data_IF_938136626287
#
_entry.id   IF_938136626287
#
_cell.length_a   1.000
_cell.length_b   1.000
_cell.length_c   1.000
_cell.angle_alpha   90.00
_cell.angle_beta   90.00
_cell.angle_gamma   90.00
#
_symmetry.space_group_name_H-M   'P 1'
#
loop_
_entity.id
_entity.type
_entity.pdbx_description
1 polymer ?
#
# COMPACT_ATOMS: atom_id res chain seq x y z
N UNK A 1 -9.03 23.57 -22.34
CA UNK A 1 -8.84 22.56 -23.21
C UNK A 1 -7.89 21.63 -22.76
N UNK A 2 -8.64 20.30 -22.76
CA UNK A 2 -8.18 19.15 -22.01
C UNK A 2 -6.64 18.39 -23.40
N UNK A 3 -5.78 17.99 -22.52
CA UNK A 3 -4.17 17.43 -23.64
C UNK A 3 -5.13 16.13 -24.66
N UNK A 4 -4.77 16.40 -25.63
CA UNK A 4 -5.13 15.24 -26.51
C UNK A 4 -4.95 14.04 -26.10
N UNK A 5 -5.86 12.84 -26.51
CA UNK A 5 -6.12 11.70 -25.79
C UNK A 5 -4.35 11.02 -26.07
N UNK A 6 -3.91 11.02 -27.18
CA UNK A 6 -2.57 10.65 -27.76
C UNK A 6 -1.41 11.43 -27.03
N UNK A 7 -1.67 12.55 -26.44
CA UNK A 7 -0.02 13.13 -25.66
C UNK A 7 0.06 12.60 -23.97
N UNK A 8 -1.00 11.65 -23.56
CA UNK A 8 -1.18 11.20 -22.10
C UNK A 8 -0.30 9.86 -22.10
N UNK A 9 0.44 9.76 -20.48
CA UNK A 9 1.12 9.00 -20.78
C UNK A 9 0.40 7.36 -20.78
N UNK A 10 0.97 6.19 -20.68
CA UNK A 10 0.34 4.99 -21.21
C UNK A 10 -0.71 4.81 -19.39
N UNK A 11 -0.13 4.94 -18.72
CA UNK A 11 -0.90 5.16 -17.13
C UNK A 11 -2.13 5.85 -17.28
N UNK A 12 -2.19 6.92 -17.80
CA UNK A 12 -3.34 8.24 -17.74
C UNK A 12 -4.62 7.21 -19.07
N UNK A 13 -4.22 7.08 -20.15
CA UNK A 13 -4.43 6.09 -21.21
C UNK A 13 -5.47 5.12 -20.59
N UNK A 14 -4.61 4.15 -19.67
CA UNK A 14 -5.31 2.81 -19.14
C UNK A 14 -6.43 3.49 -17.97
N UNK A 15 -6.24 4.45 -17.20
CA UNK A 15 -7.33 5.29 -15.99
C UNK A 15 -8.81 5.36 -17.45
N UNK A 16 -8.37 6.69 -18.20
CA UNK A 16 -9.06 7.51 -19.23
C UNK A 16 -10.14 6.27 -19.79
N UNK A 17 -9.37 5.05 -20.26
CA UNK A 17 -10.30 3.61 -20.94
C UNK A 17 -11.60 3.16 -19.61
N UNK A 18 -10.72 3.11 -18.06
CA UNK A 18 -11.38 2.86 -17.46
C UNK A 18 -12.52 3.39 -16.82
N UNK A 19 -12.54 5.07 -16.97
CA UNK A 19 -13.43 6.04 -16.83
C UNK A 19 -14.61 6.02 -17.88
N UNK A 20 -14.12 5.67 -18.91
CA UNK A 20 -15.25 5.70 -20.16
C UNK A 20 -15.85 4.34 -20.10
N UNK A 21 -15.44 3.12 -19.54
CA UNK A 21 -15.88 1.95 -19.34
C UNK A 21 -16.68 1.98 -18.08
N UNK A 22 -16.63 3.00 -17.26
CA UNK A 22 -17.17 2.85 -15.57
C UNK A 22 -16.81 1.68 -14.69
N UNK A 23 -15.92 1.06 -15.05
CA UNK A 23 -15.37 0.05 -14.12
C UNK A 23 -14.36 0.26 -12.96
N UNK A 24 -14.38 -0.52 -12.13
CA UNK A 24 -13.48 -0.20 -10.71
C UNK A 24 -12.37 -0.64 -11.60
N UNK A 25 -11.00 0.18 -10.82
CA UNK A 25 -9.90 -0.10 -11.02
C UNK A 25 -9.37 -0.97 -10.01
N UNK A 26 -10.09 -0.94 -8.71
CA UNK A 26 -9.80 -1.07 -7.15
C UNK A 26 -9.54 -2.95 -7.59
N UNK A 27 -8.33 -3.29 -7.32
CA UNK A 27 -8.37 -4.73 -7.46
C UNK A 27 -7.24 -5.03 -6.14
N UNK A 28 -7.43 -6.29 -5.58
CA UNK A 28 -6.57 -6.94 -4.68
C UNK A 28 -5.26 -7.55 -5.12
N UNK A 29 -4.40 -6.35 -5.64
CA UNK A 29 -3.22 -7.17 -5.97
C UNK A 29 -2.50 -7.72 -4.77
N UNK A 30 -2.96 -7.48 -3.36
CA UNK A 30 -2.07 -8.19 -1.94
C UNK A 30 -2.63 -9.81 -2.86
N UNK A 31 -3.91 -10.42 -2.88
CA UNK A 31 -4.07 -11.56 -2.81
C UNK A 31 -3.50 -12.41 -4.36
N UNK A 32 -3.61 -11.57 -5.51
CA UNK A 32 -2.92 -12.39 -6.80
C UNK A 32 -1.05 -12.52 -6.00
N UNK A 33 -0.28 -11.44 -6.02
CA UNK A 33 0.99 -11.65 -5.47
C UNK A 33 1.15 -12.63 -4.25
N UNK A 34 0.18 -12.82 -3.03
CA UNK A 34 -0.25 -14.12 -2.32
C UNK A 34 -0.52 -15.54 -2.78
N UNK A 35 -0.90 -15.65 -4.41
CA UNK A 35 -1.06 -16.86 -4.75
C UNK A 35 0.01 -17.37 -5.48
N UNK A 36 0.91 -16.84 -6.37
CA UNK A 36 2.13 -16.98 -7.04
C UNK A 36 3.23 -17.06 -6.26
N UNK A 37 3.29 -17.26 -4.58
CA UNK A 37 3.81 -17.59 -3.86
C UNK A 37 4.66 -19.05 -4.25
N UNK A 38 6.34 -18.54 -4.10
CA UNK A 38 6.83 -20.17 -4.07
C UNK A 38 6.56 -21.05 -2.70
N UNK A 39 7.10 -21.93 -2.37
CA UNK A 39 6.87 -22.93 -0.79
C UNK A 39 8.15 -22.27 -0.31
N UNK A 40 9.53 -21.91 -0.74
CA UNK A 40 10.70 -21.48 0.09
C UNK A 40 10.38 -19.78 -0.17
N UNK A 41 9.85 -19.33 -0.67
CA UNK A 41 9.37 -17.39 -0.08
C UNK A 41 8.44 -17.70 1.39
N UNK A 42 7.19 -18.19 1.31
CA UNK A 42 6.67 -18.70 2.48
C UNK A 42 7.26 -18.97 3.24
N UNK A 43 8.22 -20.04 3.17
CA UNK A 43 9.27 -20.00 4.60
C UNK A 43 9.89 -19.28 4.54
N UNK A 44 10.67 -18.45 4.03
CA UNK A 44 11.57 -17.08 4.55
C UNK A 44 10.36 -16.47 5.43
N UNK A 45 9.52 -16.01 4.86
CA UNK A 45 8.70 -15.13 5.71
C UNK A 45 8.19 -15.23 7.29
N UNK A 46 8.05 -16.60 7.09
CA UNK A 46 7.77 -17.24 8.45
C UNK A 46 8.89 -16.87 9.60
N UNK A 47 10.09 -17.56 8.60
CA UNK A 47 11.24 -17.61 9.65
C UNK A 47 11.67 -15.81 9.79
N UNK A 48 11.92 -15.04 8.80
CA UNK A 48 11.60 -13.66 9.14
C UNK A 48 10.57 -12.69 9.96
N UNK A 49 9.29 -12.99 9.87
CA UNK A 49 8.59 -13.06 10.82
C UNK A 49 8.89 -13.24 12.10
N UNK A 50 9.10 -14.74 12.49
CA UNK A 50 9.56 -15.15 13.92
C UNK A 50 10.43 -14.92 14.08
N UNK A 51 12.02 -14.42 13.30
CA UNK A 51 12.79 -13.73 13.95
C UNK A 51 13.25 -12.50 14.54
N UNK A 52 12.03 -11.80 13.46
CA UNK A 52 11.77 -10.51 14.24
C UNK A 52 10.54 -10.26 15.41
N UNK A 53 10.06 -11.21 16.41
CA UNK A 53 9.43 -11.13 17.24
C UNK A 53 9.83 -10.96 18.34
N UNK A 54 9.48 -10.80 19.47
CA UNK A 54 9.53 -11.22 21.03
C UNK A 54 9.49 -12.24 21.60
N UNK A 55 9.00 -12.87 20.97
CA UNK A 55 8.63 -14.75 21.28
C UNK A 55 10.11 -15.65 21.17
N UNK A 56 10.67 -14.87 19.81
CA UNK A 56 12.45 -15.63 19.47
C UNK A 56 12.70 -15.18 20.33
N UNK A 57 13.24 -13.45 20.80
CA UNK A 57 14.11 -13.00 21.59
C UNK A 57 14.14 -13.45 22.67
N UNK A 58 12.62 -13.95 23.50
CA UNK A 58 12.97 -14.17 24.77
C UNK A 58 13.41 -15.96 24.61
N UNK A 59 12.79 -16.94 23.45
CA UNK A 59 13.36 -18.16 23.21
C UNK A 59 14.63 -18.26 23.29
N UNK A 60 15.39 -17.54 22.36
CA UNK A 60 16.47 -17.21 22.08
C UNK A 60 17.51 -16.88 23.56
N UNK A 61 16.93 -16.10 24.14
CA UNK A 61 17.70 -15.55 25.57
C UNK A 61 17.72 -16.90 26.57
N UNK A 62 16.37 -17.55 26.46
CA UNK A 62 16.29 -18.72 27.73
C UNK A 62 17.44 -19.83 27.07
N UNK A 63 17.20 -19.73 25.55
CA UNK A 63 18.23 -20.90 25.43
C UNK A 63 19.69 -20.73 25.56
N UNK A 64 20.11 -19.94 25.29
CA UNK A 64 21.55 -19.26 25.83
C UNK A 64 21.62 -19.51 27.32
N UNK A 65 21.06 -18.87 28.48
CA UNK A 65 20.78 -19.31 30.04
C UNK A 65 21.02 -20.67 29.97
N UNK A 66 20.46 -21.63 29.78
CA UNK A 66 19.98 -22.79 29.71
C UNK A 66 21.32 -23.43 29.40
N UNK A 67 22.10 -22.61 28.33
CA UNK A 67 23.78 -23.60 27.71
C UNK A 67 24.42 -23.20 28.80
N UNK A 68 24.58 -21.91 28.89
CA UNK A 68 25.47 -21.71 30.07
C UNK A 68 25.36 -21.95 31.29
N UNK A 69 24.41 -22.31 31.90
CA UNK A 69 23.93 -22.56 33.30
C UNK A 69 24.21 -24.46 33.03
N UNK A 70 23.72 -25.17 32.14
CA UNK A 70 24.17 -26.49 32.07
C UNK A 70 25.87 -26.81 31.88
N UNK A 71 26.23 -26.10 31.23
CA UNK A 71 28.08 -25.97 31.08
C UNK A 71 28.80 -25.19 32.56
N UNK A 72 27.83 -25.13 33.29
CA UNK A 72 28.74 -24.54 34.64
C UNK A 72 28.09 -25.77 35.84
N UNK A 73 27.09 -25.96 35.78
CA UNK A 73 26.55 -27.06 36.36
C UNK A 73 27.27 -28.14 36.26
N UNK A 74 27.41 -29.03 34.66
CA UNK A 74 28.54 -29.77 34.82
C UNK A 74 30.10 -29.57 35.32
N UNK A 75 30.54 -28.36 34.49
CA UNK A 75 32.05 -28.12 35.44
C UNK A 75 32.05 -28.03 36.53
N UNK A 76 30.58 -27.89 37.77
CA UNK A 76 31.00 -28.11 38.93
C UNK A 76 30.63 -29.46 39.78
N UNK A 77 29.48 -30.12 38.54
CA UNK A 77 29.54 -32.02 39.33
C UNK A 77 30.52 -32.61 38.88
N UNK A 78 30.92 -32.46 37.79
CA UNK A 78 32.38 -33.72 37.08
C UNK A 78 33.77 -32.99 37.32
N UNK A 79 33.66 -31.67 37.22
CA UNK A 79 35.02 -31.19 36.81
C UNK A 79 35.52 -30.86 35.53
N UNK A 80 34.46 -31.47 34.36
CA UNK A 80 34.67 -30.92 33.06
C UNK A 80 33.10 -30.88 32.15
N UNK A 81 32.98 -29.96 31.17
CA UNK A 81 32.20 -29.42 30.11
C UNK A 81 32.20 -29.55 29.03
N UNK A 82 31.37 -30.11 28.14
CA UNK A 82 31.08 -30.15 27.18
C UNK A 82 31.74 -28.99 26.38
N UNK A 83 31.50 -27.95 26.70
CA UNK A 83 31.67 -26.29 26.14
C UNK A 83 32.12 -25.65 27.22
N UNK A 84 33.54 -25.46 27.08
CA UNK A 84 34.32 -24.63 28.20
C UNK A 84 34.50 -23.38 27.76
N UNK A 85 34.72 -22.48 28.32
CA UNK A 85 34.94 -20.97 28.21
C UNK A 85 35.79 -21.02 27.30
N UNK A 86 35.99 -20.20 25.98
CA UNK A 86 34.90 -19.38 25.78
C UNK A 86 33.77 -19.57 24.73
N UNK A 87 33.28 -20.91 24.67
CA UNK A 87 31.87 -21.07 24.30
C UNK A 87 32.14 -21.74 22.81
N UNK A 88 33.02 -22.04 22.27
CA UNK A 88 33.19 -22.21 21.10
C UNK A 88 32.28 -22.78 20.26
N UNK A 89 31.74 -23.96 20.75
CA UNK A 89 30.52 -24.63 20.32
C UNK A 89 29.21 -23.56 20.03
N UNK A 90 29.11 -23.08 21.44
CA UNK A 90 27.69 -22.01 20.99
C UNK A 90 28.34 -20.88 19.96
N UNK A 91 29.54 -20.39 20.18
CA UNK A 91 29.46 -19.39 19.40
C UNK A 91 29.56 -19.94 17.87
N UNK A 92 30.23 -21.19 17.08
CA UNK A 92 30.03 -21.38 16.05
C UNK A 92 28.68 -21.78 15.71
N UNK A 93 27.75 -22.48 16.58
CA UNK A 93 25.89 -22.20 15.97
C UNK A 93 25.67 -20.99 16.11
N UNK A 94 25.84 -20.05 16.46
CA UNK A 94 25.56 -18.46 16.53
C UNK A 94 25.61 -17.99 15.26
N UNK A 95 26.99 -17.77 14.96
CA UNK A 95 27.87 -17.34 13.57
C UNK A 95 27.19 -18.30 12.43
N UNK A 96 26.47 -19.63 12.62
CA UNK A 96 26.19 -20.52 11.45
C UNK A 96 24.88 -19.95 11.10
N UNK A 97 23.83 -19.70 12.50
CA UNK A 97 22.69 -19.24 12.45
C UNK A 97 22.78 -17.85 11.98
N UNK A 98 23.21 -17.03 12.22
CA UNK A 98 23.24 -15.42 11.70
C UNK A 98 23.79 -15.62 10.34
N UNK A 99 24.49 -16.16 9.30
CA UNK A 99 25.14 -16.34 8.36
C UNK A 99 23.51 -16.71 7.36
N UNK A 100 22.78 -17.87 8.04
CA UNK A 100 21.57 -18.46 7.14
C UNK A 100 21.00 -16.84 7.71
N UNK A 101 20.03 -16.23 8.53
CA UNK A 101 19.11 -15.66 9.19
C UNK A 101 18.94 -14.48 8.07
N UNK A 102 20.57 -13.68 7.76
CA UNK A 102 20.66 -12.52 7.14
C UNK A 102 20.01 -12.48 5.38
N UNK A 103 20.36 -13.37 5.05
CA UNK A 103 19.98 -13.67 3.45
C UNK A 103 18.44 -14.17 3.66
N UNK A 104 18.44 -14.59 4.27
CA UNK A 104 16.41 -15.31 4.71
C UNK A 104 15.70 -13.72 4.58
N UNK A 105 15.97 -13.24 5.88
CA UNK A 105 15.84 -11.46 6.30
C UNK A 105 15.44 -10.76 5.03
N UNK A 106 17.00 -10.29 4.09
CA UNK A 106 17.04 -9.59 3.47
C UNK A 106 15.77 -10.03 1.72
N UNK A 107 15.92 -11.85 1.67
CA UNK A 107 14.85 -11.91 0.85
C UNK A 107 13.30 -11.38 1.09
N UNK A 108 12.94 -11.83 2.09
CA UNK A 108 11.48 -11.20 2.88
C UNK A 108 11.92 -9.87 2.63
N UNK A 109 12.07 -8.81 2.87
CA UNK A 109 12.51 -7.82 2.93
C UNK A 109 12.17 -6.54 1.45
N UNK A 110 12.99 -7.55 0.41
CA UNK A 110 13.06 -7.14 -0.55
C UNK A 110 11.49 -7.39 -1.42
N UNK A 111 10.90 -8.69 -0.85
CA UNK A 111 9.76 -8.87 -1.96
C UNK A 111 8.60 -7.76 -0.85
N UNK A 112 8.98 -7.58 0.20
CA UNK A 112 7.59 -6.56 0.65
C UNK A 112 8.22 -5.16 0.23
N UNK A 113 9.54 -4.75 -0.03
CA UNK A 113 9.90 -3.44 -0.75
C UNK A 113 8.83 -3.80 -2.16
N UNK A 114 8.97 -4.62 -3.14
CA UNK A 114 8.35 -4.86 -4.03
C UNK A 114 6.95 -4.80 -4.22
N UNK A 115 6.16 -5.55 -3.34
CA UNK A 115 4.76 -5.17 -2.58
C UNK A 115 4.25 -4.14 -2.74
N UNK A 116 5.19 -3.15 -1.67
CA UNK A 116 4.45 -1.67 -1.41
C UNK A 116 5.11 -0.74 -2.70
N UNK A 117 6.10 -1.40 -3.44
CA UNK A 117 6.30 -0.38 -4.94
C UNK A 117 4.92 -0.70 -5.58
N UNK A 118 4.25 -1.88 -5.95
CA UNK A 118 3.14 -2.00 -6.53
C UNK A 118 1.77 -1.53 -5.63
N UNK A 119 1.57 -1.76 -4.40
CA UNK A 119 0.70 -1.06 -4.38
C UNK A 119 0.98 0.46 -4.14
N UNK A 120 1.82 1.05 -4.10
CA UNK A 120 1.79 2.68 -4.27
C UNK A 120 1.72 3.11 -6.12
N UNK A 121 2.03 1.98 -6.95
CA UNK A 121 1.56 2.56 -8.24
C UNK A 121 0.47 2.16 -8.07
N UNK A 122 -0.52 1.18 -7.55
CA UNK A 122 -2.19 1.06 -7.78
C UNK A 122 -2.50 2.21 -6.95
N UNK A 123 -2.03 2.86 -6.12
CA UNK A 123 -2.40 3.63 -5.09
C UNK A 123 -3.05 5.07 -6.14
N UNK A 124 -1.74 5.16 -7.23
CA UNK A 124 -1.60 6.52 -7.89
C UNK A 124 -2.37 6.46 -8.79
N UNK A 125 -2.60 5.29 -9.44
CA UNK A 125 -3.83 4.71 -10.58
C UNK A 125 -5.01 5.74 -9.90
N UNK A 126 -5.69 4.75 -8.43
CA UNK A 126 -6.92 4.96 -7.61
C UNK A 126 -7.17 6.87 -7.53
N UNK A 127 -5.95 7.35 -7.37
CA UNK A 127 -6.07 8.61 -6.90
C UNK A 127 -6.24 9.38 -7.74
N UNK A 128 -5.65 9.30 -9.27
CA UNK A 128 -5.42 9.84 -10.58
C UNK A 128 -7.16 9.81 -11.09
N UNK A 129 -7.41 8.20 -11.24
CA UNK A 129 -8.99 8.33 -11.26
C UNK A 129 -9.63 9.41 -10.39
N UNK A 130 -9.74 9.30 -9.65
CA UNK A 130 -10.43 9.85 -8.52
C UNK A 130 -10.71 11.75 -8.65
N UNK A 131 -9.44 12.01 -9.28
CA UNK A 131 -8.93 13.45 -9.89
C UNK A 131 -9.50 13.47 -10.74
N UNK A 132 -9.40 13.02 -11.68
CA UNK A 132 -9.81 13.02 -13.20
C UNK A 132 -11.66 12.99 -12.97
N UNK A 133 -12.23 12.12 -11.81
CA UNK A 133 -13.77 12.02 -11.96
C UNK A 133 -14.09 13.26 -11.12
N UNK A 134 -13.09 13.70 -10.17
CA UNK A 134 -14.10 15.70 -10.07
C UNK A 134 -13.47 16.06 -10.97
N UNK A 135 -13.00 16.47 -11.28
CA UNK A 135 -12.86 17.53 -12.59
C UNK A 135 -13.93 17.56 -13.61
N UNK A 136 -14.21 16.51 -14.40
CA UNK A 136 -15.51 16.17 -15.16
C UNK A 136 -16.63 16.66 -14.72
N UNK A 137 -16.87 16.26 -12.83
CA UNK A 137 -17.84 16.67 -11.94
C UNK A 137 -17.79 18.19 -12.82
N UNK A 138 -17.04 19.36 -11.88
CA UNK A 138 -16.96 20.23 -11.70
C UNK A 138 -17.05 21.03 -13.20
N UNK A 139 -16.50 20.23 -14.55
CA UNK A 139 -16.83 20.51 -15.88
C UNK A 139 -18.45 20.45 -15.68
N UNK A 140 -19.42 19.53 -15.43
CA UNK A 140 -20.83 19.13 -15.61
C UNK A 140 -21.22 20.51 -14.57
N UNK A 141 -21.14 20.48 -13.40
CA UNK A 141 -21.30 21.53 -12.32
C UNK A 141 -21.48 22.74 -12.69
N UNK A 142 -20.54 23.38 -13.85
CA UNK A 142 -20.76 24.95 -14.71
C UNK A 142 -21.14 24.67 -15.93
N UNK A 143 -21.48 23.89 -16.35
CA UNK A 143 -22.40 23.73 -17.11
C UNK A 143 -23.82 24.18 -16.85
N UNK A 144 -23.85 23.15 -16.02
CA UNK A 144 -25.23 23.46 -15.49
C UNK A 144 -25.82 24.62 -15.01
N UNK A 145 -24.60 25.35 -14.27
CA UNK A 145 -24.79 26.66 -13.34
C UNK A 145 -25.01 27.75 -14.80
N UNK A 146 -23.90 27.65 -15.68
CA UNK A 146 -24.20 28.80 -16.97
C UNK A 146 -25.76 28.38 -17.14
N UNK A 147 -26.55 27.09 -17.65
CA UNK A 147 -27.72 26.97 -17.88
C UNK A 147 -28.39 27.29 -17.09
N UNK A 148 -28.64 27.39 -16.06
CA UNK A 148 -29.66 27.87 -14.66
C UNK A 148 -29.78 29.23 -15.05
N UNK A 149 -28.43 30.01 -15.01
CA UNK A 149 -28.53 31.38 -15.02
C UNK A 149 -28.70 32.37 -16.50
N UNK A 150 -28.61 31.83 -17.56
CA UNK A 150 -29.48 31.54 -19.06
C UNK A 150 -30.97 31.93 -18.34
N UNK A 151 -31.19 31.01 -18.06
CA UNK A 151 -32.91 30.78 -18.11
C UNK A 151 -33.34 31.81 -16.81
N UNK A 152 -32.82 31.76 -15.88
CA UNK A 152 -33.47 33.08 -14.86
C UNK A 152 -33.22 34.35 -15.34
N UNK A 153 -32.12 34.50 -16.18
CA UNK A 153 -32.02 36.21 -17.11
C UNK A 153 -33.32 36.07 -17.65
N UNK A 154 -33.29 34.80 -18.92
CA UNK A 154 -34.78 34.92 -19.50
C UNK A 154 -36.18 35.30 -18.87
N UNK A 155 -36.35 34.53 -17.50
CA UNK A 155 -37.39 34.46 -16.80
C UNK A 155 -37.26 36.09 -16.13
N UNK A 156 -36.22 36.85 -15.80
CA UNK A 156 -36.10 37.78 -15.60
C UNK A 156 -36.86 38.95 -16.70
N UNK A 157 -36.35 38.64 -18.11
CA UNK A 157 -36.61 39.51 -19.20
C UNK A 157 -38.17 39.76 -19.24
N UNK A 158 -38.68 38.17 -19.24
CA UNK A 158 -40.24 37.98 -19.62
C UNK A 158 -40.95 39.14 -18.39
N UNK A 159 -40.55 38.94 -17.20
CA UNK A 159 -41.22 39.26 -16.00
C UNK A 159 -41.13 40.91 -16.13
N UNK A 160 -39.82 41.57 -16.55
CA UNK A 160 -40.00 43.12 -16.42
C UNK A 160 -40.86 43.73 -17.60
N UNK A 161 -40.78 42.67 -19.00
CA UNK A 161 -41.82 42.98 -20.09
C UNK A 161 -43.14 43.03 -19.71
N UNK A 162 -43.62 41.87 -18.67
CA UNK A 162 -44.98 41.65 -18.25
C UNK A 162 -45.06 43.12 -17.66
N UNK A 163 -44.69 43.30 -16.32
CA UNK A 163 -44.53 44.66 -15.77
C UNK A 163 -44.69 46.07 -16.67
N UNK A 164 -44.18 46.02 -17.73
CA UNK A 164 -43.88 47.10 -18.31
C UNK A 164 -45.11 47.56 -19.26
N UNK A 165 -45.57 46.23 -19.87
CA UNK A 165 -47.30 46.06 -21.01
C UNK A 165 -48.12 46.91 -19.83
N UNK A 166 -48.36 45.95 -18.80
CA UNK A 166 -49.31 46.01 -17.33
C UNK A 166 -49.13 47.49 -17.33
N UNK A 167 -48.03 48.01 -16.99
CA UNK A 167 -48.13 49.60 -15.99
C UNK A 167 -48.77 50.56 -17.58
N UNK A 168 -47.97 50.14 -19.14
CA UNK A 168 -48.65 50.67 -19.65
C UNK A 168 -49.88 50.87 -20.05
N UNK A 169 -50.77 49.81 -20.15
CA UNK A 169 -52.25 49.74 -20.04
C UNK A 169 -53.41 50.26 -19.01
N UNK A 170 -52.60 50.79 -17.83
CA UNK A 170 -52.96 51.20 -16.61
C UNK A 170 -53.13 52.80 -16.74
N UNK A 171 -52.73 53.37 -17.91
CA UNK A 171 -52.77 54.42 -18.00
C UNK A 171 -53.42 55.13 -19.23
#
# INVERSE_FOLDING_TARGET
MGAPYDALDERAKKVARHIAERKPIARHISKEIDAHMTLGQRSADAVASFGGSWTFVGLFAAVMLVWVGLNAFLLVRRGTTFDPYPYILLNLFLSMLAAIQAPIILMSQNRHSEKDRLNADHDYEVNLKAELEIMLLHEKLDALREKQWEELLAIQKQQLNLLGALKAASR
#
